data_IF_550232112649
#
_entry.id   IF_550232112649
#
_cell.length_a   1.000
_cell.length_b   1.000
_cell.length_c   1.000
_cell.angle_alpha   90.00
_cell.angle_beta   90.00
_cell.angle_gamma   90.00
#
_symmetry.space_group_name_H-M   'P 1'
#
loop_
_entity.id
_entity.type
_entity.pdbx_description
1 polymer ?
#
# COMPACT_ATOMS: atom_id res chain seq x y z
N UNK A 1 -10.97 16.98 9.48
CA UNK A 1 -10.65 16.94 8.18
C UNK A 1 -11.47 18.31 7.80
N UNK A 2 -11.11 19.42 7.22
CA UNK A 2 -12.25 20.53 6.39
C UNK A 2 -12.69 19.62 5.00
N UNK A 3 -13.55 21.03 4.44
CA UNK A 3 -14.55 20.60 3.41
C UNK A 3 -13.32 21.00 2.01
N UNK A 4 -11.99 21.69 2.35
CA UNK A 4 -11.29 21.71 1.29
C UNK A 4 -10.35 19.94 0.95
N UNK A 5 -10.25 19.21 2.04
CA UNK A 5 -10.24 18.03 1.77
C UNK A 5 -10.78 16.49 1.76
N UNK A 6 -11.85 17.15 1.65
CA UNK A 6 -13.04 16.16 1.52
C UNK A 6 -12.90 16.62 -0.58
N UNK A 7 -12.56 17.94 -1.26
CA UNK A 7 -12.35 17.97 -2.33
C UNK A 7 -10.89 17.26 -2.91
N UNK A 8 -10.07 17.40 -2.18
CA UNK A 8 -9.09 16.53 -2.45
C UNK A 8 -9.51 15.02 -2.91
N UNK A 9 -9.85 14.26 -2.00
CA UNK A 9 -10.23 13.06 -1.69
C UNK A 9 -10.88 12.56 -3.23
N UNK A 10 -11.71 13.42 -3.23
CA UNK A 10 -12.53 13.35 -4.98
C UNK A 10 -11.51 13.44 -5.90
N UNK A 11 -10.85 14.81 -6.07
CA UNK A 11 -10.19 15.03 -7.15
C UNK A 11 -8.52 13.93 -7.08
N UNK A 12 -8.45 13.81 -6.24
CA UNK A 12 -7.29 12.22 -6.10
C UNK A 12 -7.66 11.01 -6.59
N UNK A 13 -9.33 10.91 -6.06
CA UNK A 13 -9.56 9.15 -6.81
C UNK A 13 -10.38 9.26 -7.87
N UNK A 14 -10.58 10.47 -8.59
CA UNK A 14 -11.84 10.10 -9.29
C UNK A 14 -13.24 10.04 -8.89
N UNK A 15 -13.35 9.85 -7.73
CA UNK A 15 -14.85 9.41 -7.61
C UNK A 15 -15.91 10.75 -7.30
N UNK A 16 -16.93 10.73 -7.19
CA UNK A 16 -17.15 11.55 -6.73
C UNK A 16 -18.57 11.86 -5.50
N UNK A 17 -19.10 12.06 -5.05
CA UNK A 17 -19.61 12.19 -3.81
C UNK A 17 -20.86 10.81 -3.87
N UNK A 18 -21.92 11.23 -5.29
CA UNK A 18 -22.83 10.47 -5.38
C UNK A 18 -22.27 8.90 -5.99
N UNK A 19 -21.08 8.28 -6.12
CA UNK A 19 -20.68 7.20 -6.65
C UNK A 19 -20.57 6.15 -5.23
N UNK A 20 -20.50 6.99 -3.89
CA UNK A 20 -20.42 6.06 -2.74
C UNK A 20 -22.06 5.77 -2.52
N UNK A 21 -23.22 6.31 -3.08
CA UNK A 21 -24.36 5.73 -3.06
C UNK A 21 -24.78 4.35 -3.06
N UNK A 22 -24.15 4.14 -4.07
CA UNK A 22 -24.34 2.32 -4.44
C UNK A 22 -23.77 1.45 -3.26
N UNK A 23 -23.15 2.12 -2.01
CA UNK A 23 -22.75 1.02 -1.07
C UNK A 23 -23.97 0.56 -0.14
N UNK A 24 -24.58 -0.48 0.02
CA UNK A 24 -25.56 -1.01 0.64
C UNK A 24 -25.17 -0.79 2.34
N UNK A 25 -24.12 -0.74 2.88
CA UNK A 25 -23.48 -0.92 4.04
C UNK A 25 -22.83 -2.50 4.90
N UNK A 26 -23.27 -2.70 3.62
CA UNK A 26 -23.05 -4.84 3.99
C UNK A 26 -22.20 -4.87 4.97
N UNK A 27 -20.70 -4.06 5.28
CA UNK A 27 -19.57 -4.37 5.76
C UNK A 27 -18.78 -5.57 5.55
N UNK A 28 -18.95 -5.97 4.24
CA UNK A 28 -17.76 -7.16 3.72
C UNK A 28 -16.43 -6.84 3.83
N UNK A 29 -16.27 -5.64 3.55
CA UNK A 29 -15.28 -5.04 3.29
C UNK A 29 -14.36 -4.96 4.54
N UNK A 30 -15.58 -4.55 5.97
CA UNK A 30 -14.83 -4.91 7.00
C UNK A 30 -13.84 -6.52 7.64
N UNK A 31 -14.69 -6.77 7.15
CA UNK A 31 -14.80 -8.59 7.60
C UNK A 31 -13.85 -9.15 7.18
N UNK A 32 -13.05 -8.62 5.72
CA UNK A 32 -12.38 -9.23 5.26
C UNK A 32 -10.79 -8.05 5.02
N UNK A 33 -10.80 -7.26 6.01
CA UNK A 33 -9.56 -5.90 6.41
C UNK A 33 -8.61 -7.09 7.43
N UNK A 34 -7.50 -7.62 6.88
CA UNK A 34 -6.42 -7.43 7.73
C UNK A 34 -5.95 -6.12 8.90
N UNK A 35 -6.52 -5.39 8.87
CA UNK A 35 -6.28 -4.07 9.91
C UNK A 35 -7.35 -4.44 10.92
N UNK A 36 -8.67 -4.87 10.61
CA UNK A 36 -9.71 -4.91 11.61
C UNK A 36 -9.32 -6.41 12.49
N UNK A 37 -8.58 -7.12 11.85
CA UNK A 37 -7.96 -8.40 12.86
C UNK A 37 -7.17 -7.93 13.87
N UNK A 38 -6.20 -6.61 13.81
CA UNK A 38 -5.81 -6.70 14.68
C UNK A 38 -6.27 -5.84 15.82
N UNK A 39 -7.54 -5.91 16.01
CA UNK A 39 -8.49 -5.18 17.06
C UNK A 39 -8.62 -3.72 17.16
N UNK A 40 -8.07 -2.82 16.30
CA UNK A 40 -8.25 -1.73 16.25
C UNK A 40 -9.48 -1.04 16.05
N UNK A 41 -10.56 -1.68 16.33
CA UNK A 41 -12.08 -0.76 15.62
C UNK A 41 -12.18 -0.17 14.30
N UNK A 42 -11.43 -1.00 13.76
CA UNK A 42 -11.14 -0.35 12.03
C UNK A 42 -13.02 -1.07 11.08
N UNK A 43 -13.08 -0.40 10.86
CA UNK A 43 -14.37 -0.43 9.39
C UNK A 43 -14.24 0.41 8.63
N UNK A 44 -13.82 0.01 7.42
CA UNK A 44 -13.69 0.66 6.19
C UNK A 44 -14.95 1.11 5.72
N UNK A 45 -16.03 0.28 5.62
CA UNK A 45 -17.38 1.10 5.64
C UNK A 45 -17.52 2.35 6.22
N UNK A 46 -17.48 2.58 7.37
CA UNK A 46 -17.88 3.88 8.19
C UNK A 46 -16.64 5.03 7.49
N UNK A 47 -15.15 4.73 7.04
CA UNK A 47 -14.74 5.50 6.14
C UNK A 47 -15.63 6.22 5.09
N UNK A 48 -16.31 5.34 4.21
CA UNK A 48 -17.12 6.08 3.01
C UNK A 48 -18.30 6.37 3.11
N UNK A 49 -19.05 5.90 4.60
CA UNK A 49 -19.90 6.56 5.55
C UNK A 49 -19.69 8.21 5.90
N UNK A 50 -18.67 8.26 5.87
CA UNK A 50 -18.24 9.75 6.46
C UNK A 50 -17.74 10.46 5.84
N UNK A 51 -17.49 10.04 4.48
CA UNK A 51 -16.84 11.00 2.85
C UNK A 51 -18.39 11.14 2.29
N UNK A 52 -19.55 10.34 2.24
CA UNK A 52 -20.68 10.21 1.86
C UNK A 52 -21.27 11.43 2.36
N UNK A 53 -21.60 11.66 3.84
CA UNK A 53 -22.30 12.96 4.65
C UNK A 53 -21.41 13.83 4.69
N UNK A 54 -20.05 14.16 4.48
CA UNK A 54 -19.13 14.93 4.69
C UNK A 54 -19.05 14.83 6.10
N UNK A 55 -18.72 14.12 6.89
CA UNK A 55 -18.89 14.03 8.44
C UNK A 55 -16.60 14.16 8.33
N UNK A 56 -16.45 14.45 9.04
CA UNK A 56 -15.15 14.86 9.81
C UNK A 56 -14.23 13.32 10.21
N UNK A 57 -13.71 12.83 9.02
CA UNK A 57 -12.27 12.12 9.66
C UNK A 57 -11.05 12.57 10.41
N UNK A 58 -10.99 12.55 11.76
CA UNK A 58 -9.84 12.31 12.57
C UNK A 58 -8.61 11.83 12.04
N UNK A 59 -7.67 12.27 12.12
CA UNK A 59 -6.43 12.22 11.70
C UNK A 59 -5.83 10.90 12.64
N UNK A 60 -6.27 11.06 13.40
CA UNK A 60 -6.08 9.13 14.74
C UNK A 60 -6.56 8.05 13.66
N UNK A 61 -7.22 8.22 12.49
CA UNK A 61 -8.15 6.69 12.24
C UNK A 61 -7.34 5.48 11.84
N UNK A 62 -6.98 4.21 12.41
CA UNK A 62 -6.11 3.47 12.09
C UNK A 62 -6.57 2.78 11.00
N UNK A 63 -7.08 3.02 10.12
CA UNK A 63 -7.07 2.69 8.48
C UNK A 63 -6.33 3.33 7.93
N UNK A 64 -6.33 4.75 8.41
CA UNK A 64 -5.23 5.78 7.58
C UNK A 64 -4.01 5.41 8.02
N UNK A 65 -3.66 5.21 9.12
CA UNK A 65 -2.24 4.66 9.39
C UNK A 65 -1.79 3.35 9.11
N UNK A 66 -2.73 2.22 8.92
CA UNK A 66 -2.06 1.16 9.27
C UNK A 66 -3.20 0.35 7.55
N UNK A 67 -3.20 0.97 6.59
CA UNK A 67 -3.70 0.12 5.22
C UNK A 67 -2.53 -0.10 4.81
N UNK A 68 -2.49 -1.58 4.41
CA UNK A 68 -1.45 -1.58 3.68
C UNK A 68 -1.89 -1.81 2.08
N UNK A 69 -2.59 -0.84 1.83
CA UNK A 69 -3.40 -1.01 0.34
C UNK A 69 -2.96 -2.82 -0.54
N UNK A 70 -4.04 -3.27 0.20
CA UNK A 70 -3.95 -4.74 0.00
C UNK A 70 -5.06 -5.17 -0.96
N UNK A 71 -6.09 -4.39 -1.13
CA UNK A 71 -7.23 -4.66 -2.15
C UNK A 71 -8.40 -5.81 -1.71
N UNK A 72 -8.33 -6.28 -0.71
CA UNK A 72 -9.13 -7.12 -0.15
C UNK A 72 -10.33 -6.87 -0.26
N UNK A 73 -10.47 -5.93 -0.11
CA UNK A 73 -12.05 -4.64 0.48
C UNK A 73 -12.70 -4.63 -0.93
N UNK A 74 -11.67 -4.48 -2.19
CA UNK A 74 -12.58 -4.05 -3.44
C UNK A 74 -12.74 -5.56 -4.02
N UNK A 75 -11.88 -6.28 -3.87
CA UNK A 75 -12.78 -7.58 -4.61
C UNK A 75 -13.16 -8.32 -3.79
N UNK A 76 -13.39 -8.06 -2.44
CA UNK A 76 -14.90 -8.36 -1.85
C UNK A 76 -15.86 -8.00 -1.88
N UNK A 77 -15.87 -6.79 -2.29
CA UNK A 77 -17.26 -5.57 -2.48
C UNK A 77 -17.82 -5.64 -3.91
N UNK A 78 -19.06 -6.06 -3.98
CA UNK A 78 -20.49 -6.75 -5.06
C UNK A 78 -20.11 -5.16 -5.53
N UNK A 79 -19.83 -4.21 -5.33
CA UNK A 79 -19.53 -3.02 -6.48
C UNK A 79 -18.23 -2.39 -6.23
N UNK A 80 -17.44 -3.20 -6.17
CA UNK A 80 -16.27 -2.96 -6.68
C UNK A 80 -15.43 -1.49 -6.03
N UNK A 81 -16.11 -1.42 -5.29
CA UNK A 81 -15.54 -0.04 -4.50
C UNK A 81 -13.57 -0.17 -4.32
N UNK A 82 -13.12 1.23 -4.84
CA UNK A 82 -11.56 1.18 -4.58
C UNK A 82 -11.37 1.85 -3.31
N UNK A 83 -11.47 1.03 -1.93
CA UNK A 83 -11.51 1.88 -0.49
C UNK A 83 -9.96 1.97 -0.53
N UNK A 84 -8.81 1.64 -1.23
CA UNK A 84 -7.38 1.86 -0.75
C UNK A 84 -7.22 2.76 -1.58
N UNK A 85 -7.72 3.36 -2.61
CA UNK A 85 -7.69 4.19 -2.95
C UNK A 85 -8.19 5.35 -2.42
N UNK A 86 -9.16 5.46 -1.73
CA UNK A 86 -10.19 6.29 -1.20
C UNK A 86 -9.18 6.73 0.29
N UNK A 87 -8.47 5.41 0.79
CA UNK A 87 -8.08 5.49 2.27
C UNK A 87 -6.71 6.19 1.97
N UNK A 88 -6.14 5.97 0.56
CA UNK A 88 -4.48 6.94 -0.04
C UNK A 88 -4.59 8.24 0.23
N UNK A 89 -5.79 8.39 -0.86
CA UNK A 89 -6.60 9.82 -0.88
C UNK A 89 -6.68 10.98 0.44
N UNK A 90 -7.10 10.22 1.32
CA UNK A 90 -7.77 10.87 2.79
C UNK A 90 -6.47 10.99 3.40
N UNK A 91 -5.69 9.88 3.51
CA UNK A 91 -3.90 10.13 3.81
C UNK A 91 -3.25 11.38 3.20
N UNK A 92 -3.23 11.40 2.16
CA UNK A 92 -2.73 12.68 1.49
C UNK A 92 -3.08 13.89 1.67
N UNK A 93 -4.46 14.42 1.94
CA UNK A 93 -5.46 15.34 2.17
C UNK A 93 -5.09 15.55 3.84
N UNK A 94 -5.06 14.75 4.48
CA UNK A 94 -4.68 14.74 6.20
C UNK A 94 -3.40 15.47 6.01
N UNK A 95 -1.95 14.78 5.12
CA UNK A 95 -0.99 14.97 5.13
C UNK A 95 -0.07 14.00 6.14
N UNK A 96 -0.48 13.07 6.68
CA UNK A 96 -0.29 11.98 7.30
C UNK A 96 1.20 11.42 6.57
N UNK A 97 2.03 12.31 6.44
CA UNK A 97 3.42 11.91 5.89
C UNK A 97 4.23 11.16 6.97
N UNK A 98 5.12 10.03 6.40
CA UNK A 98 5.96 9.59 7.31
C UNK A 98 7.31 10.15 7.24
N UNK A 99 7.99 10.26 8.35
CA UNK A 99 9.47 11.05 8.22
C UNK A 99 10.07 10.83 6.91
N UNK A 100 9.87 9.86 6.25
CA UNK A 100 10.57 8.58 5.17
C UNK A 100 10.06 9.97 3.79
N UNK A 101 8.69 10.13 4.07
CA UNK A 101 7.72 10.90 2.93
C UNK A 101 8.64 11.89 2.81
N UNK A 102 8.38 12.72 3.90
CA UNK A 102 8.78 13.69 4.02
C UNK A 102 10.32 13.72 3.55
N UNK A 103 11.45 12.98 4.19
CA UNK A 103 12.75 13.26 3.24
C UNK A 103 12.85 13.03 1.73
N UNK A 104 12.01 11.74 1.50
CA UNK A 104 11.65 11.50 0.12
C UNK A 104 11.26 12.88 -0.98
N UNK A 105 10.16 12.78 -0.38
CA UNK A 105 9.25 14.70 -1.31
C UNK A 105 10.46 15.74 -1.31
N UNK A 106 11.50 15.80 -0.49
CA UNK A 106 11.84 16.71 -0.45
C UNK A 106 13.47 17.10 -1.12
N UNK A 107 14.08 15.36 -1.02
CA UNK A 107 15.00 14.99 -2.24
C UNK A 107 14.87 15.56 -3.60
N UNK A 108 13.10 14.78 -3.59
CA UNK A 108 12.87 15.32 -5.22
C UNK A 108 12.46 16.80 -5.63
N UNK A 109 12.17 17.40 -4.21
CA UNK A 109 12.18 18.42 -4.71
C UNK A 109 13.47 19.64 -5.15
N UNK A 110 14.16 19.19 -4.47
CA UNK A 110 15.69 20.02 -4.24
C UNK A 110 16.59 19.26 -5.58
N UNK A 111 16.41 17.87 -5.73
CA UNK A 111 17.68 17.76 -6.88
C UNK A 111 16.75 16.97 -8.41
N UNK A 112 15.48 17.12 -8.12
CA UNK A 112 14.92 16.70 -9.45
C UNK A 112 14.81 15.16 -9.56
N UNK A 113 15.52 14.64 -8.59
CA UNK A 113 15.70 12.68 -8.51
C UNK A 113 15.87 12.19 -6.80
N UNK A 114 15.92 11.30 -6.62
CA UNK A 114 16.33 10.41 -5.15
C UNK A 114 17.22 10.45 -5.20
N UNK A 115 18.24 10.92 -3.89
CA UNK A 115 19.65 10.93 -3.30
C UNK A 115 19.13 10.15 -2.28
N UNK A 116 19.68 8.98 -2.75
CA UNK A 116 19.45 8.17 -1.07
C UNK A 116 19.94 8.48 0.05
N UNK A 117 21.84 9.11 -0.12
CA UNK A 117 22.34 9.30 1.42
C UNK A 117 21.93 10.52 1.91
N UNK A 118 21.31 11.70 1.28
CA UNK A 118 20.41 12.39 1.87
C UNK A 118 19.11 12.05 2.50
N UNK A 119 17.99 10.94 1.77
CA UNK A 119 17.25 10.75 2.19
C UNK A 119 17.74 9.69 3.69
N UNK A 120 18.28 8.59 3.87
CA UNK A 120 19.49 7.97 4.87
C UNK A 120 19.63 8.99 6.04
N UNK A 121 20.28 10.32 5.96
CA UNK A 121 20.43 11.39 6.67
C UNK A 121 19.15 12.14 7.39
N UNK A 122 18.43 11.93 6.41
CA UNK A 122 17.41 13.00 6.86
C UNK A 122 16.10 12.40 7.85
N UNK A 123 16.36 10.75 7.22
CA UNK A 123 15.30 9.53 8.33
C UNK A 123 16.05 8.95 9.24
N UNK A 124 17.61 9.37 9.58
CA UNK A 124 18.10 8.63 10.69
C UNK A 124 17.98 9.66 11.95
N UNK A 125 16.96 10.32 12.35
CA UNK A 125 16.79 10.21 13.54
C UNK A 125 15.70 9.15 14.19
N UNK A 126 14.78 8.95 12.97
CA UNK A 126 13.69 8.28 13.30
C UNK A 126 14.45 6.80 13.08
N UNK A 127 14.91 6.47 12.35
CA UNK A 127 15.59 5.07 11.96
C UNK A 127 16.50 4.82 13.62
N UNK A 128 17.45 5.90 14.17
CA UNK A 128 17.96 5.76 16.02
C UNK A 128 16.54 5.48 16.92
N UNK A 129 15.57 6.53 16.94
CA UNK A 129 14.79 6.10 17.89
C UNK A 129 13.26 4.78 17.94
N UNK A 130 13.42 4.41 16.51
CA UNK A 130 12.42 3.86 16.46
C UNK A 130 12.78 2.44 16.99
N UNK A 131 14.10 1.82 17.47
CA UNK A 131 14.45 0.37 17.87
C UNK A 131 14.81 -0.81 16.25
N UNK A 132 14.86 0.33 15.32
CA UNK A 132 15.29 -0.47 13.84
C UNK A 132 16.66 -1.31 14.80
N UNK A 133 17.65 0.00 15.05
CA UNK A 133 18.66 -0.26 15.14
C UNK A 133 19.02 -1.52 16.26
N UNK A 134 18.10 -1.87 17.48
CA UNK A 134 18.36 -3.13 18.17
C UNK A 134 18.32 -4.33 16.97
N UNK A 135 17.67 -4.50 15.51
CA UNK A 135 17.22 -5.50 14.63
C UNK A 135 18.55 -5.37 13.81
N UNK A 136 19.33 -4.07 13.51
CA UNK A 136 20.68 -4.09 13.11
C UNK A 136 21.72 -5.09 12.54
N UNK A 137 22.28 -6.17 13.60
CA UNK A 137 23.15 -6.76 14.22
C UNK A 137 22.29 -8.18 13.25
N UNK A 138 20.93 -8.16 13.45
CA UNK A 138 20.30 -9.19 12.94
C UNK A 138 20.34 -8.91 11.47
N UNK A 139 20.46 -7.54 10.50
CA UNK A 139 20.67 -7.07 9.20
C UNK A 139 22.00 -7.31 8.84
N UNK A 140 23.55 -7.37 9.72
CA UNK A 140 24.10 -7.61 9.21
C UNK A 140 24.63 -9.01 9.37
N UNK A 141 23.97 -10.08 9.63
CA UNK A 141 24.18 -11.26 9.41
C UNK A 141 23.75 -11.62 7.92
N UNK A 142 22.45 -10.61 7.00
CA UNK A 142 22.54 -10.80 5.68
C UNK A 142 23.32 -9.90 4.98
N UNK A 143 24.56 -9.11 5.58
CA UNK A 143 25.28 -8.02 4.77
C UNK A 143 26.42 -8.99 4.92
N UNK A 144 26.47 -10.23 4.82
CA UNK A 144 27.57 -10.71 4.14
C UNK A 144 27.22 -10.76 2.63
N UNK A 145 28.47 -10.80 2.23
CA UNK A 145 29.19 -10.41 1.19
C UNK A 145 29.08 -11.60 0.12
N UNK A 146 28.22 -12.15 -0.61
CA UNK A 146 27.70 -13.65 -0.91
C UNK A 146 27.95 -12.69 -2.38
N UNK A 147 29.01 -13.09 -2.95
CA UNK A 147 29.07 -13.00 -4.17
C UNK A 147 28.38 -13.96 -5.38
N UNK A 148 27.84 -13.43 -6.60
CA UNK A 148 26.78 -13.77 -6.76
C UNK A 148 27.98 -15.50 -7.75
N UNK A 149 27.21 -16.79 -7.05
CA UNK A 149 27.62 -17.69 -7.78
C UNK A 149 27.91 -17.55 -9.38
N UNK A 150 28.33 -18.63 -9.69
CA UNK A 150 28.77 -18.21 -11.52
C UNK A 150 27.58 -19.66 -11.78
N UNK A 151 26.15 -18.51 -12.04
CA UNK A 151 25.42 -19.95 -13.17
C UNK A 151 26.03 -20.40 -13.94
N UNK A 152 25.43 -21.56 -14.20
CA UNK A 152 26.55 -22.46 -15.47
C UNK A 152 25.84 -21.55 -16.45
N UNK A 153 26.24 -21.12 -17.05
CA UNK A 153 25.64 -21.04 -18.95
C UNK A 153 24.97 -22.15 -18.95
N UNK A 154 23.85 -22.32 -19.43
CA UNK A 154 22.95 -23.53 -19.85
C UNK A 154 23.14 -23.17 -21.64
N UNK A 155 24.42 -24.37 -21.84
CA UNK A 155 24.64 -24.31 -23.28
C UNK A 155 23.69 -24.05 -24.65
N UNK A 156 23.95 -23.78 -25.00
CA UNK A 156 22.91 -23.08 -26.32
C UNK A 156 21.98 -24.88 -26.57
N UNK A 157 20.75 -24.55 -26.75
CA UNK A 157 20.15 -25.28 -27.12
C UNK A 157 20.43 -26.13 -28.09
N UNK A 158 19.97 -27.81 -27.93
CA UNK A 158 20.01 -28.76 -29.27
C UNK A 158 18.53 -28.89 -29.07
N UNK A 159 17.77 -28.08 -30.28
CA UNK A 159 17.16 -28.10 -30.51
C UNK A 159 17.19 -29.65 -31.45
N UNK A 160 16.14 -30.76 -30.45
CA UNK A 160 16.18 -31.91 -31.26
C UNK A 160 14.66 -32.28 -31.54
N UNK A 161 14.50 -32.28 -32.84
CA UNK A 161 13.12 -32.56 -33.26
C UNK A 161 12.60 -33.82 -32.79
N UNK A 162 10.97 -34.00 -32.68
CA UNK A 162 10.02 -34.84 -32.99
C UNK A 162 9.61 -36.28 -31.70
N UNK A 163 9.14 -36.33 -31.09
CA UNK A 163 7.36 -36.49 -31.98
C UNK A 163 6.20 -36.29 -30.85
N UNK A 164 5.56 -35.94 -31.38
CA UNK A 164 4.14 -36.08 -30.39
C UNK A 164 3.95 -37.87 -30.75
N UNK A 165 3.22 -37.98 -29.14
CA UNK A 165 1.76 -39.18 -28.93
C UNK A 165 0.65 -38.35 -29.15
N UNK A 166 -0.23 -38.29 -29.83
CA UNK A 166 -1.73 -38.42 -29.52
C UNK A 166 -2.56 -38.29 -28.28
N UNK A 167 -3.88 -37.43 -28.24
CA UNK A 167 -5.18 -37.37 -27.29
C UNK A 167 -5.25 -38.87 -27.16
N UNK A 168 -5.65 -39.33 -26.07
CA UNK A 168 -6.62 -40.22 -25.47
C UNK A 168 -6.88 -40.24 -24.15
N UNK A 169 -7.91 -39.34 -23.61
CA UNK A 169 -9.19 -40.08 -22.74
C UNK A 169 -8.83 -40.26 -21.48
N UNK A 170 -9.54 -39.16 -20.48
CA UNK A 170 -10.28 -39.82 -19.03
C UNK A 170 -10.99 -38.26 -18.55
N UNK A 171 -12.35 -38.17 -19.55
CA UNK A 171 -13.50 -38.32 -18.51
C UNK A 171 -13.66 -37.57 -16.67
#
# INVERSE_FOLDING_TARGET
>A
MNKKDHEMVFRLTGYNREDFSVCLGCKICASVCTVNDLELNVNPQELLLKLFTGEEIKDDNPLVHYCTNCYRCTVACPWEIRIPDVVRAVKESLGIDSLFEKAFKKSLNIWGRVYEPFVVVMAAPDLLKGGYIKHMPRWMEYAGFHLPHKVKRLGSSKVSKENNPSEEGRR
#
